data_IF_606120919274
#
_entry.id   IF_606120919274
#
_cell.length_a   1.000
_cell.length_b   1.000
_cell.length_c   1.000
_cell.angle_alpha   90.00
_cell.angle_beta   90.00
_cell.angle_gamma   90.00
#
_symmetry.space_group_name_H-M   'P 1'
#
loop_
_entity.id
_entity.type
_entity.pdbx_description
1 polymer ?
#
# COMPACT_ATOMS: atom_id res chain seq x y z
N UNK A 1 -7.28 11.19 -14.20
CA UNK A 1 -7.07 9.67 -13.51
C UNK A 1 -6.02 9.58 -12.31
N UNK A 2 -5.88 8.47 -11.56
CA UNK A 2 -4.90 8.04 -10.66
C UNK A 2 -3.72 8.40 -11.03
N UNK A 3 -3.15 7.54 -12.26
CA UNK A 3 -2.09 7.34 -13.00
C UNK A 3 -1.10 8.44 -13.32
N UNK A 4 -2.06 9.85 -13.74
CA UNK A 4 -1.48 10.75 -13.95
C UNK A 4 -1.10 12.27 -13.01
N UNK A 5 -1.87 11.78 -11.65
CA UNK A 5 -1.56 12.35 -10.83
C UNK A 5 0.13 12.06 -9.89
N UNK A 6 0.33 10.99 -10.40
CA UNK A 6 1.63 10.38 -10.02
C UNK A 6 2.72 10.22 -10.74
N UNK A 7 2.44 10.50 -12.03
CA UNK A 7 3.84 10.61 -13.01
C UNK A 7 3.69 8.92 -13.75
N UNK A 8 2.54 8.43 -13.67
CA UNK A 8 2.32 6.78 -13.94
C UNK A 8 1.66 7.04 -15.41
N UNK A 9 1.84 5.76 -16.26
CA UNK A 9 0.82 5.51 -17.21
C UNK A 9 0.04 4.48 -16.83
N UNK A 10 -1.51 4.53 -17.61
CA UNK A 10 -2.33 4.25 -17.10
C UNK A 10 -1.72 2.44 -17.22
N UNK A 11 -1.27 2.45 -18.21
CA UNK A 11 -0.69 0.91 -18.38
C UNK A 11 -0.24 0.27 -17.58
N UNK A 12 0.52 1.17 -16.80
CA UNK A 12 1.53 0.57 -15.54
C UNK A 12 0.72 -0.08 -14.51
N UNK A 13 -0.09 0.98 -14.27
CA UNK A 13 -1.44 0.66 -13.36
C UNK A 13 -1.98 -0.53 -13.16
N UNK A 14 -2.65 -0.69 -14.45
CA UNK A 14 -3.30 -2.13 -15.27
C UNK A 14 -2.32 -3.34 -15.04
N UNK A 15 -0.89 -3.39 -15.39
CA UNK A 15 0.36 -4.51 -15.14
C UNK A 15 0.01 -4.80 -13.65
N UNK A 16 0.59 -3.91 -12.69
CA UNK A 16 0.48 -3.89 -11.12
C UNK A 16 -1.14 -4.22 -10.98
N UNK A 17 -1.86 -4.27 -10.98
CA UNK A 17 -3.33 -4.48 -10.61
C UNK A 17 -3.45 -5.94 -11.01
N UNK A 18 -3.08 -6.48 -12.12
CA UNK A 18 -2.97 -7.57 -12.38
C UNK A 18 -2.58 -8.85 -11.88
N UNK A 19 -1.12 -8.20 -11.82
CA UNK A 19 0.00 -8.83 -10.94
C UNK A 19 -0.59 -8.97 -9.18
N UNK A 20 -0.52 -8.08 -8.83
CA UNK A 20 -1.58 -8.50 -7.96
C UNK A 20 -2.77 -8.78 -6.81
N UNK A 21 -3.32 -9.27 -8.17
CA UNK A 21 -4.71 -10.22 -8.35
C UNK A 21 -3.99 -11.40 -8.28
N UNK A 22 -2.79 -11.95 -9.32
CA UNK A 22 -2.16 -13.26 -9.24
C UNK A 22 -1.62 -14.17 -8.18
N UNK A 23 -1.03 -12.63 -7.65
CA UNK A 23 -0.24 -12.72 -5.82
C UNK A 23 -1.53 -13.42 -4.88
N UNK A 24 -2.77 -12.27 -5.28
CA UNK A 24 -3.56 -12.49 -4.38
C UNK A 24 -4.66 -13.93 -4.48
N UNK A 25 -4.62 -14.44 -5.73
CA UNK A 25 -4.93 -15.27 -6.23
C UNK A 25 -3.89 -16.81 -4.91
N UNK A 26 -3.17 -16.60 -5.38
CA UNK A 26 -2.51 -17.80 -4.36
C UNK A 26 -2.41 -17.35 -3.21
N UNK A 27 -2.35 -16.32 -2.77
CA UNK A 27 -2.64 -16.13 -0.85
C UNK A 27 -3.82 -16.55 -0.36
N UNK A 28 -5.08 -16.69 -1.15
CA UNK A 28 -6.10 -16.45 -0.86
C UNK A 28 -6.99 -18.17 -0.04
N UNK A 29 -6.00 -18.70 -0.11
CA UNK A 29 -6.83 -20.29 -0.03
C UNK A 29 -6.65 -20.01 1.69
N UNK A 30 -6.20 -19.10 2.21
CA UNK A 30 -6.44 -19.17 3.78
C UNK A 30 -6.47 -17.62 4.47
N UNK A 31 -7.01 -16.81 3.49
CA UNK A 31 -6.88 -15.26 3.58
C UNK A 31 -8.92 -15.06 3.55
N UNK A 32 -9.17 -14.15 4.96
CA UNK A 32 -10.46 -13.87 5.03
C UNK A 32 -11.32 -13.07 4.18
N UNK A 33 -11.93 -13.73 3.41
CA UNK A 33 -13.11 -13.11 2.72
C UNK A 33 -13.46 -11.39 2.98
N UNK A 34 -13.44 -10.57 2.09
CA UNK A 34 -14.55 -9.62 1.92
C UNK A 34 -15.60 -9.87 1.79
N UNK A 35 -16.19 -10.13 2.82
CA UNK A 35 -18.33 -9.96 2.85
C UNK A 35 -18.69 -8.75 3.06
N UNK A 36 -20.13 -8.21 2.39
CA UNK A 36 -20.40 -6.96 2.30
C UNK A 36 -20.83 -6.78 4.33
N UNK A 37 -20.68 -5.67 4.62
CA UNK A 37 -21.01 -5.36 6.59
C UNK A 37 -22.53 -5.00 6.41
N UNK A 38 -23.23 -6.00 6.35
CA UNK A 38 -25.10 -5.92 6.75
C UNK A 38 -25.15 -5.36 7.99
N UNK A 39 -25.70 -3.93 8.24
CA UNK A 39 -26.07 -3.56 9.77
C UNK A 39 -27.24 -3.56 10.03
N UNK A 40 -27.59 -4.51 11.06
CA UNK A 40 -28.89 -4.96 11.23
C UNK A 40 -29.22 -3.65 12.44
N UNK A 41 -30.43 -2.81 12.06
CA UNK A 41 -31.14 -1.71 12.86
C UNK A 41 -30.84 -2.48 14.04
N UNK A 42 -30.35 -1.39 14.99
CA UNK A 42 -29.87 -1.53 16.23
C UNK A 42 -30.80 0.00 17.31
N UNK A 43 -31.37 -0.66 18.12
CA UNK A 43 -31.52 0.52 19.08
C UNK A 43 -30.27 1.31 19.67
N UNK A 44 -30.13 2.49 19.93
CA UNK A 44 -29.08 3.67 20.20
C UNK A 44 -28.20 3.28 21.23
N UNK A 45 -27.84 2.42 21.02
CA UNK A 45 -26.33 2.05 21.75
C UNK A 45 -25.22 3.29 21.45
N UNK A 46 -24.93 4.08 22.63
CA UNK A 46 -24.14 4.93 22.33
C UNK A 46 -22.63 4.81 21.56
N UNK A 47 -22.47 5.27 20.34
CA UNK A 47 -21.26 5.41 19.68
C UNK A 47 -19.74 5.35 20.26
N UNK A 48 -19.32 4.49 19.75
CA UNK A 48 -17.35 3.81 20.55
C UNK A 48 -17.44 4.53 19.04
N UNK A 49 -16.77 5.61 19.26
CA UNK A 49 -16.29 5.95 17.71
C UNK A 49 -14.71 5.12 17.35
N UNK A 50 -14.58 5.10 16.28
CA UNK A 50 -13.40 4.60 15.45
C UNK A 50 -12.32 5.96 15.46
N UNK A 51 -12.09 5.71 15.95
CA UNK A 51 -10.81 7.39 15.93
C UNK A 51 -9.37 6.32 15.73
N UNK A 52 -8.95 5.36 16.02
CA UNK A 52 -7.78 4.83 15.97
C UNK A 52 -7.19 4.74 14.64
N UNK A 53 -7.90 3.81 13.69
CA UNK A 53 -7.52 3.09 12.55
C UNK A 53 -7.54 4.05 11.74
N UNK A 54 -8.18 5.41 11.64
CA UNK A 54 -8.17 6.26 10.28
C UNK A 54 -6.50 7.29 10.31
N UNK A 55 -6.21 6.83 11.76
CA UNK A 55 -4.76 8.21 12.14
C UNK A 55 -3.58 7.35 11.27
N UNK A 56 -3.80 6.12 11.16
CA UNK A 56 -2.97 5.01 10.77
C UNK A 56 -2.78 5.04 9.42
N UNK A 57 -3.98 4.92 9.06
CA UNK A 57 -3.70 4.48 7.51
C UNK A 57 -3.67 6.51 7.05
N UNK A 58 -4.01 7.31 7.28
CA UNK A 58 -3.40 8.48 6.83
C UNK A 58 -2.11 8.70 6.79
N UNK A 59 -1.03 7.89 8.01
CA UNK A 59 0.78 7.91 8.04
C UNK A 59 0.72 7.40 6.80
N UNK A 60 0.45 6.07 6.59
CA UNK A 60 0.91 5.00 5.52
C UNK A 60 0.48 5.38 3.99
N UNK A 61 -0.25 6.46 3.84
CA UNK A 61 -0.89 6.94 2.68
C UNK A 61 0.40 7.93 1.40
N UNK A 62 1.50 7.14 0.84
CA UNK A 62 2.21 7.67 0.14
C UNK A 62 3.75 6.98 0.46
N UNK A 63 3.49 5.90 1.34
CA UNK A 63 4.95 4.93 1.50
C UNK A 63 5.23 4.09 0.26
N UNK A 64 6.50 4.30 -0.05
CA UNK A 64 7.19 3.56 -1.00
C UNK A 64 7.75 2.11 -0.53
N UNK A 65 7.69 0.77 -0.89
CA UNK A 65 8.54 -0.62 -0.11
C UNK A 65 8.82 -0.75 -1.46
N UNK A 66 10.03 -1.14 -1.10
CA UNK A 66 11.44 -1.63 -1.86
C UNK A 66 12.07 -2.82 -1.67
N UNK A 67 12.19 -3.64 -2.11
CA UNK A 67 13.29 -5.22 -1.78
C UNK A 67 14.23 -5.18 -2.63
N UNK A 68 15.26 -4.89 -2.60
CA UNK A 68 16.74 -5.13 -3.33
C UNK A 68 17.77 -6.27 -2.08
N UNK A 69 17.91 -7.22 -3.10
CA UNK A 69 18.81 -8.52 -2.83
C UNK A 69 18.64 -8.71 -1.25
N UNK A 70 17.21 -8.79 -0.79
CA UNK A 70 16.86 -9.44 0.53
C UNK A 70 16.44 -8.12 1.37
N UNK A 71 16.88 -7.06 1.21
CA UNK A 71 16.96 -5.82 1.91
C UNK A 71 15.99 -5.14 1.88
N UNK A 72 14.52 -4.80 2.49
CA UNK A 72 13.71 -3.82 2.44
C UNK A 72 13.66 -2.79 2.80
N UNK A 73 13.76 -1.42 2.29
CA UNK A 73 14.09 -0.28 2.06
C UNK A 73 12.02 0.21 1.61
N UNK A 74 12.15 1.42 2.78
CA UNK A 74 11.01 2.31 3.19
C UNK A 74 10.84 3.62 2.59
N UNK A 75 9.99 4.52 1.96
CA UNK A 75 10.13 5.60 1.60
C UNK A 75 9.05 6.54 1.71
N UNK A 76 8.66 7.33 2.67
CA UNK A 76 7.91 8.04 3.02
C UNK A 76 7.50 9.06 2.07
N UNK A 77 6.58 9.76 1.84
CA UNK A 77 6.08 10.79 0.94
C UNK A 77 7.01 12.18 1.60
N UNK A 78 7.41 12.63 0.40
CA UNK A 78 8.72 13.95 0.35
C UNK A 78 9.98 13.23 0.74
N UNK A 79 10.60 12.79 0.63
CA UNK A 79 11.86 11.89 1.07
C UNK A 79 12.83 12.83 -0.05
N UNK A 80 13.74 13.38 0.38
CA UNK A 80 14.51 13.64 -1.31
C UNK A 80 14.81 12.76 -2.07
N UNK A 81 14.99 13.24 -3.06
CA UNK A 81 15.33 12.22 -4.47
C UNK A 81 16.36 11.50 -4.35
N UNK A 82 17.18 12.80 -4.14
CA UNK A 82 19.03 12.11 -4.02
C UNK A 82 18.99 11.52 -3.39
N UNK A 83 18.84 11.32 -2.29
CA UNK A 83 18.95 10.74 -0.97
C UNK A 83 18.63 9.60 -1.07
N UNK A 84 17.41 8.99 -1.53
CA UNK A 84 16.70 8.11 -2.18
C UNK A 84 17.66 7.61 -2.93
N UNK A 85 18.09 8.16 -4.55
CA UNK A 85 18.85 7.31 -5.15
C UNK A 85 20.34 7.03 -4.70
N UNK A 86 20.96 7.70 -3.91
CA UNK A 86 21.95 7.37 -3.56
C UNK A 86 22.04 6.23 -2.56
N UNK A 87 20.67 5.62 -1.88
CA UNK A 87 20.66 4.77 -1.05
C UNK A 87 20.60 3.47 -1.83
N UNK A 88 19.45 3.45 -2.81
CA UNK A 88 19.26 2.90 -4.70
C UNK A 88 20.82 1.79 -5.04
N UNK A 89 21.27 3.05 -5.05
CA UNK A 89 22.70 3.05 -5.85
C UNK A 89 23.89 2.67 -4.73
N UNK A 90 23.69 2.55 -3.47
CA UNK A 90 24.79 1.83 -2.69
C UNK A 90 24.17 0.29 -2.61
N UNK A 91 22.77 0.37 -2.14
CA UNK A 91 22.38 -1.20 -2.05
C UNK A 91 22.86 -2.15 -3.43
N UNK A 92 22.49 -1.59 -4.46
CA UNK A 92 23.34 -2.12 -5.94
C UNK A 92 24.45 -2.60 -6.10
N UNK A 93 25.18 -1.57 -4.93
CA UNK A 93 26.76 -1.52 -5.29
C UNK A 93 28.17 -2.79 -4.02
N UNK A 94 27.07 -2.99 -3.29
CA UNK A 94 27.05 -4.01 -2.26
C UNK A 94 26.35 -4.95 -2.72
N UNK A 95 25.66 -5.45 -3.51
CA UNK A 95 24.82 -6.55 -4.59
C UNK A 95 25.92 -7.39 -4.53
#
# INVERSE_FOLDING_TARGET
>A
GVARRYGLRPQQVFAWRREARKQAASVQQDSPAFVPAVVAAAEPAASRSPKQRKRQATRDAGMIELEIDGIAMRVGRGADTKTVAAVIRALKATS
#
